data_IF_805153002057
#
_entry.id   IF_805153002057
#
_cell.length_a   1.000
_cell.length_b   1.000
_cell.length_c   1.000
_cell.angle_alpha   90.00
_cell.angle_beta   90.00
_cell.angle_gamma   90.00
#
_symmetry.space_group_name_H-M   'P 1'
#
loop_
_entity.id
_entity.type
_entity.pdbx_description
1 polymer ?
#
# COMPACT_ATOMS: atom_id res chain seq x y z
N UNK A 1 24.54 -26.69 -26.00
CA UNK A 1 24.03 -26.22 -24.09
C UNK A 1 22.69 -26.24 -24.38
N UNK A 2 22.11 -27.00 -23.67
CA UNK A 2 20.74 -26.81 -23.63
C UNK A 2 20.17 -25.53 -23.25
N UNK A 3 19.43 -24.78 -24.37
CA UNK A 3 18.22 -23.84 -23.92
C UNK A 3 17.25 -24.07 -23.06
N UNK A 4 17.66 -24.34 -21.41
CA UNK A 4 16.79 -24.82 -20.35
C UNK A 4 16.33 -23.81 -19.74
N UNK A 5 15.09 -23.26 -20.50
CA UNK A 5 14.02 -22.80 -19.77
C UNK A 5 12.96 -21.70 -20.37
N UNK A 6 11.56 -22.17 -20.99
CA UNK A 6 11.34 -20.54 -21.50
C UNK A 6 10.60 -19.87 -20.04
N UNK A 7 11.23 -18.95 -19.46
CA UNK A 7 10.24 -18.23 -18.91
C UNK A 7 9.08 -17.51 -19.39
N UNK A 8 7.95 -17.79 -18.73
CA UNK A 8 7.00 -17.58 -18.89
C UNK A 8 6.55 -15.79 -18.51
N UNK A 9 7.66 -15.45 -18.65
CA UNK A 9 7.24 -13.91 -17.73
C UNK A 9 5.86 -13.08 -17.88
N UNK A 10 5.03 -13.34 -18.63
CA UNK A 10 3.49 -13.50 -18.64
C UNK A 10 3.03 -13.76 -17.63
N UNK A 11 3.38 -15.07 -16.79
CA UNK A 11 2.54 -15.73 -16.09
C UNK A 11 2.95 -14.61 -14.54
N UNK A 12 4.17 -13.57 -14.64
CA UNK A 12 4.76 -13.31 -13.06
C UNK A 12 3.55 -12.27 -12.87
N UNK A 13 3.05 -11.68 -12.07
CA UNK A 13 2.37 -10.48 -11.81
C UNK A 13 4.00 -9.66 -11.55
N UNK A 14 3.14 -8.28 -11.39
CA UNK A 14 4.09 -6.90 -11.41
C UNK A 14 5.20 -6.94 -10.57
N UNK A 15 4.86 -7.51 -9.16
CA UNK A 15 6.07 -7.17 -8.40
C UNK A 15 7.16 -8.58 -8.62
N UNK A 16 6.87 -9.69 -9.23
CA UNK A 16 7.16 -11.12 -9.29
C UNK A 16 8.25 -10.33 -10.39
N UNK A 17 7.72 -9.47 -11.49
CA UNK A 17 8.74 -9.51 -13.43
C UNK A 17 9.19 -8.40 -12.51
N UNK A 18 9.16 -7.11 -11.55
CA UNK A 18 10.10 -6.21 -11.28
C UNK A 18 11.32 -6.59 -10.32
N UNK A 19 11.07 -7.80 -9.49
CA UNK A 19 12.25 -8.08 -8.95
C UNK A 19 13.00 -9.13 -9.77
N UNK A 20 12.43 -9.69 -10.83
CA UNK A 20 13.06 -10.38 -11.68
C UNK A 20 13.72 -9.58 -12.37
N UNK A 21 13.41 -8.00 -12.99
CA UNK A 21 14.47 -7.16 -13.65
C UNK A 21 15.53 -6.39 -12.59
N UNK A 22 15.05 -6.67 -11.43
CA UNK A 22 15.73 -6.19 -10.33
C UNK A 22 17.23 -7.43 -9.98
N UNK A 23 16.98 -8.25 -9.73
CA UNK A 23 17.84 -9.43 -9.45
C UNK A 23 18.60 -9.31 -11.12
N UNK A 24 18.30 -9.42 -12.16
CA UNK A 24 19.30 -9.60 -13.15
C UNK A 24 19.59 -8.35 -13.67
N UNK A 25 19.83 -7.21 -13.13
CA UNK A 25 20.39 -6.26 -13.09
C UNK A 25 21.42 -6.35 -11.96
N UNK A 26 21.19 -6.46 -10.53
CA UNK A 26 21.80 -6.25 -9.56
C UNK A 26 23.53 -7.36 -10.36
N UNK A 27 22.70 -8.73 -10.20
CA UNK A 27 23.74 -9.79 -10.95
C UNK A 27 24.85 -9.18 -11.83
N UNK A 28 23.89 -8.46 -13.25
CA UNK A 28 24.74 -8.26 -14.18
C UNK A 28 25.73 -7.19 -13.98
N UNK A 29 25.19 -6.33 -13.04
CA UNK A 29 25.97 -5.37 -12.65
C UNK A 29 27.77 -6.24 -12.16
N UNK A 30 27.99 -6.79 -11.37
CA UNK A 30 29.08 -7.68 -11.34
C UNK A 30 29.71 -8.07 -12.18
N UNK A 31 29.57 -8.30 -13.61
CA UNK A 31 29.58 -9.01 -14.69
C UNK A 31 30.12 -7.85 -16.00
N UNK A 32 29.19 -6.63 -15.28
CA UNK A 32 29.64 -5.41 -16.16
C UNK A 32 30.79 -5.10 -16.77
N UNK A 33 31.70 -5.09 -15.91
CA UNK A 33 33.21 -5.03 -16.70
C UNK A 33 33.75 -6.77 -17.40
N UNK A 34 33.34 -7.25 -17.59
CA UNK A 34 33.85 -9.05 -18.32
C UNK A 34 32.73 -8.78 -19.61
N UNK A 35 32.52 -8.04 -19.56
CA UNK A 35 31.94 -8.03 -21.24
C UNK A 35 32.53 -7.25 -21.74
N UNK A 36 33.30 -7.60 -23.21
CA UNK A 36 33.32 -6.43 -24.53
C UNK A 36 32.52 -6.12 -25.54
N UNK A 37 31.42 -6.66 -25.17
CA UNK A 37 30.14 -6.31 -26.54
C UNK A 37 29.76 -5.29 -25.73
N UNK A 38 29.05 -4.28 -26.91
CA UNK A 38 28.76 -2.88 -26.32
C UNK A 38 27.15 -3.15 -26.69
N UNK A 39 27.03 -3.87 -27.37
CA UNK A 39 25.30 -4.13 -27.18
C UNK A 39 24.65 -4.84 -25.77
N UNK A 40 25.51 -5.85 -25.24
CA UNK A 40 25.59 -6.17 -23.76
C UNK A 40 25.39 -4.87 -22.79
N UNK A 41 26.15 -4.25 -23.10
CA UNK A 41 26.58 -3.14 -22.10
C UNK A 41 25.37 -1.90 -22.31
N UNK A 42 25.10 -1.89 -23.18
CA UNK A 42 24.23 -0.92 -23.79
C UNK A 42 22.35 -1.59 -22.87
N UNK A 43 21.97 -2.56 -23.15
CA UNK A 43 21.26 -3.51 -22.76
C UNK A 43 20.73 -3.05 -21.21
N UNK A 44 22.20 -3.48 -20.60
CA UNK A 44 22.37 -3.76 -19.29
C UNK A 44 22.02 -2.28 -18.67
N UNK A 45 22.48 -1.23 -19.35
CA UNK A 45 22.54 0.17 -18.78
C UNK A 45 20.85 0.73 -19.19
N UNK A 46 20.06 0.15 -19.88
CA UNK A 46 18.83 0.85 -20.56
C UNK A 46 17.82 -0.12 -19.64
N UNK A 47 18.36 -1.44 -19.10
CA UNK A 47 17.27 -2.02 -18.31
C UNK A 47 17.12 -1.27 -16.68
N UNK A 48 18.73 -0.77 -16.21
CA UNK A 48 18.95 -0.29 -14.91
C UNK A 48 18.41 1.36 -14.60
N UNK A 49 18.50 1.95 -16.28
CA UNK A 49 17.67 3.06 -16.33
C UNK A 49 16.12 2.91 -15.77
N UNK A 50 15.35 1.48 -16.53
CA UNK A 50 13.82 1.34 -15.91
C UNK A 50 13.44 0.93 -14.92
N UNK A 51 14.52 0.13 -14.33
CA UNK A 51 14.20 0.12 -12.78
C UNK A 51 13.13 1.00 -11.98
N UNK A 52 13.61 2.48 -11.89
CA UNK A 52 12.76 3.46 -11.00
C UNK A 52 11.80 3.58 -11.00
N UNK A 53 11.19 3.77 -12.88
CA UNK A 53 10.10 3.80 -13.44
C UNK A 53 9.41 2.08 -13.10
N UNK A 54 9.43 1.00 -13.55
CA UNK A 54 9.14 -0.01 -12.59
C UNK A 54 8.84 -0.24 -10.81
N UNK A 55 9.78 -0.10 -10.29
CA UNK A 55 9.44 0.26 -8.88
C UNK A 55 8.61 1.08 -8.68
N UNK A 56 8.60 2.26 -9.45
CA UNK A 56 7.37 3.31 -8.90
C UNK A 56 5.92 2.96 -9.60
N UNK A 57 5.93 2.51 -10.47
CA UNK A 57 4.42 1.89 -10.90
C UNK A 57 3.80 0.21 -9.77
N UNK A 58 4.64 0.03 -8.86
CA UNK A 58 4.15 -1.29 -8.01
C UNK A 58 3.40 -0.28 -7.25
N UNK A 59 4.05 0.93 -6.67
CA UNK A 59 3.28 1.49 -5.73
C UNK A 59 1.81 2.18 -6.61
N UNK A 60 1.88 2.49 -7.43
CA UNK A 60 0.73 3.07 -8.07
C UNK A 60 -1.02 2.02 -8.05
N UNK A 61 -0.18 0.90 -7.99
CA UNK A 61 -1.50 -0.08 -8.04
C UNK A 61 -2.02 -0.57 -5.95
N UNK A 62 -1.01 -0.52 -5.35
CA UNK A 62 -1.65 -0.15 -3.98
C UNK A 62 -2.09 1.25 -3.94
N UNK A 63 -3.75 1.37 -3.51
CA UNK A 63 -4.62 2.48 -3.40
C UNK A 63 -3.25 3.53 -2.20
N UNK A 64 -3.69 4.64 -2.04
CA UNK A 64 -3.15 5.86 -1.37
C UNK A 64 -2.97 4.76 0.29
N UNK A 65 -1.80 5.48 0.78
CA UNK A 65 -1.38 4.47 2.16
C UNK A 65 -2.14 5.04 2.87
N UNK A 66 -2.97 6.50 2.92
CA UNK A 66 -3.33 7.23 3.73
C UNK A 66 -5.24 6.42 3.90
N UNK A 67 -5.30 5.79 2.94
CA UNK A 67 -7.01 5.08 3.09
C UNK A 67 -7.03 4.31 4.35
N UNK A 68 -6.19 3.36 5.01
CA UNK A 68 -6.31 2.75 6.41
C UNK A 68 -6.27 3.79 7.65
N UNK A 69 -5.32 4.79 7.72
CA UNK A 69 -5.26 6.12 8.16
C UNK A 69 -6.89 6.71 8.58
N UNK A 70 -6.78 7.44 7.02
CA UNK A 70 -8.20 7.76 7.14
C UNK A 70 -9.73 7.12 7.70
N UNK A 71 -10.09 5.82 7.25
CA UNK A 71 -10.78 4.98 7.72
C UNK A 71 -10.88 4.75 9.31
N UNK A 72 -9.71 4.91 9.94
CA UNK A 72 -9.57 4.65 10.98
C UNK A 72 -9.77 6.29 11.95
N UNK A 73 -9.34 7.89 11.33
CA UNK A 73 -9.69 8.93 11.92
C UNK A 73 -11.66 8.98 12.01
N UNK A 74 -11.97 8.34 10.73
CA UNK A 74 -13.64 8.44 10.69
C UNK A 74 -13.87 7.61 11.53
N UNK A 75 -13.26 6.26 11.47
CA UNK A 75 -14.27 5.63 12.93
C UNK A 75 -13.87 6.51 14.18
N UNK A 76 -12.90 6.74 14.50
CA UNK A 76 -12.89 8.01 16.02
C UNK A 76 -13.64 9.04 15.83
N UNK A 77 -13.63 9.61 14.81
CA UNK A 77 -14.18 10.73 14.54
C UNK A 77 -16.31 10.36 15.09
N UNK A 78 -17.00 9.50 14.72
CA UNK A 78 -18.14 8.63 14.61
C UNK A 78 -18.00 7.90 16.27
N UNK A 79 -16.76 7.63 16.60
CA UNK A 79 -16.89 7.08 18.07
C UNK A 79 -17.10 8.35 19.30
N UNK A 80 -16.29 9.44 18.94
CA UNK A 80 -16.60 10.83 19.81
C UNK A 80 -17.85 11.65 19.83
N UNK A 81 -18.53 11.41 18.72
CA UNK A 81 -19.78 12.10 18.08
C UNK A 81 -21.12 11.32 18.71
N UNK A 82 -20.63 9.81 19.00
CA UNK A 82 -21.21 8.90 19.57
C UNK A 82 -21.41 9.12 21.08
N UNK A 83 -19.84 9.50 21.62
CA UNK A 83 -19.98 9.55 22.67
C UNK A 83 -20.34 10.85 23.51
N UNK A 84 -20.11 11.90 22.93
CA UNK A 84 -21.09 13.01 22.68
C UNK A 84 -22.66 13.11 23.15
N UNK A 85 -23.04 12.26 21.89
CA UNK A 85 -25.16 12.20 22.26
C UNK A 85 -25.37 11.17 23.27
N UNK A 86 -24.41 9.74 23.57
CA UNK A 86 -24.83 9.24 24.43
C UNK A 86 -24.21 9.40 26.09
N UNK A 87 -23.52 10.45 26.50
CA UNK A 87 -22.90 11.80 27.59
C UNK A 87 -24.06 12.42 28.23
N UNK A 88 -24.78 12.69 26.78
CA UNK A 88 -26.05 13.44 26.70
C UNK A 88 -27.32 13.01 27.30
N UNK A 89 -27.32 11.68 26.86
CA UNK A 89 -28.70 11.02 27.44
C UNK A 89 -29.07 11.03 29.10
N UNK A 90 -27.22 10.98 29.89
CA UNK A 90 -27.64 10.35 30.83
C UNK A 90 -28.19 11.25 31.73
N UNK A 91 -28.55 12.72 31.50
CA UNK A 91 -29.57 13.69 31.69
C UNK A 91 -30.71 13.91 31.36
N UNK A 92 -31.36 12.78 30.61
CA UNK A 92 -32.59 12.38 30.09
C UNK A 92 -33.59 12.42 31.21
N UNK A 93 -33.64 11.85 32.73
CA UNK A 93 -34.22 11.87 33.56
C UNK A 93 -33.90 12.46 34.95
N UNK A 94 -32.69 13.30 34.85
CA UNK A 94 -32.39 14.16 35.60
C UNK A 94 -33.07 14.96 36.28
N UNK A 95 -33.26 14.94 38.08
CA UNK A 95 -34.29 15.57 38.70
C UNK A 95 -33.86 17.29 39.01
N UNK A 96 -33.00 17.47 38.65
CA UNK A 96 -32.62 18.97 38.32
C UNK A 96 -32.94 19.33 37.15
N UNK A 97 -34.01 20.63 37.38
CA UNK A 97 -34.87 21.54 36.33
C UNK A 97 -34.35 21.83 35.25
N UNK A 98 -32.50 22.57 35.37
CA UNK A 98 -31.95 23.38 34.24
C UNK A 98 -31.42 22.48 33.90
N UNK A 99 -30.44 20.84 34.31
CA UNK A 99 -30.48 20.31 33.54
C UNK A 99 -31.43 19.56 32.88
N UNK A 100 -32.19 19.40 32.95
CA UNK A 100 -33.46 18.57 32.13
C UNK A 100 -33.45 19.59 30.77
N UNK A 101 -33.93 20.89 31.09
CA UNK A 101 -33.97 21.96 30.46
C UNK A 101 -32.61 21.90 29.05
N UNK A 102 -31.33 21.99 30.16
CA UNK A 102 -30.54 21.95 28.92
C UNK A 102 -30.05 20.67 27.54
N UNK A 103 -30.76 19.48 28.67
CA UNK A 103 -30.85 18.27 27.94
C UNK A 103 -31.99 18.32 26.88
N UNK A 104 -32.64 18.96 26.96
CA UNK A 104 -33.94 19.24 25.74
C UNK A 104 -33.52 20.42 24.77
N UNK A 105 -32.72 21.18 25.20
CA UNK A 105 -31.82 22.00 24.16
C UNK A 105 -30.92 21.58 23.32
N UNK A 106 -30.37 20.67 23.90
CA UNK A 106 -28.77 20.31 23.49
C UNK A 106 -29.84 19.04 22.33
N UNK A 107 -30.51 18.42 22.98
CA UNK A 107 -31.32 17.29 22.09
C UNK A 107 -31.70 18.01 20.89
N UNK A 108 -32.78 18.85 21.04
CA UNK A 108 -33.30 19.45 19.82
C UNK A 108 -32.03 19.71 18.87
N UNK A 109 -31.38 20.61 19.07
CA UNK A 109 -30.19 20.70 18.23
C UNK A 109 -29.61 19.75 17.82
N UNK A 110 -29.44 18.86 18.20
CA UNK A 110 -28.49 17.37 17.62
C UNK A 110 -29.64 17.16 16.72
N UNK A 111 -30.92 16.49 16.81
CA UNK A 111 -31.84 16.21 15.74
C UNK A 111 -31.51 17.09 14.77
N UNK A 112 -31.62 18.59 14.03
CA UNK A 112 -31.27 18.93 12.97
C UNK A 112 -29.64 18.55 12.54
N UNK A 113 -29.09 17.85 13.08
CA UNK A 113 -27.50 17.89 12.71
C UNK A 113 -27.79 16.04 12.13
N UNK A 114 -28.46 15.49 12.28
CA UNK A 114 -28.15 14.16 12.08
C UNK A 114 -28.01 13.56 10.42
N UNK A 115 -26.35 12.90 10.72
CA UNK A 115 -25.72 12.34 9.77
C UNK A 115 -26.53 11.20 9.59
N UNK A 116 -27.39 10.87 7.97
CA UNK A 116 -27.48 9.84 7.69
C UNK A 116 -26.53 8.86 6.86
N UNK A 117 -27.02 7.46 7.04
CA UNK A 117 -26.00 7.06 6.08
C UNK A 117 -25.16 6.58 4.97
N UNK A 118 -25.84 8.07 4.11
CA UNK A 118 -25.66 7.80 3.06
C UNK A 118 -24.48 9.75 2.66
N UNK A 119 -24.19 9.94 3.94
CA UNK A 119 -23.31 11.30 3.67
C UNK A 119 -22.22 11.71 3.42
N UNK A 120 -21.90 12.09 2.16
CA UNK A 120 -20.60 12.07 1.70
C UNK A 120 -19.62 13.07 2.92
N UNK A 121 -18.21 12.21 2.42
CA UNK A 121 -17.27 13.07 3.69
C UNK A 121 -17.49 14.77 3.49
N UNK A 122 -17.28 15.69 2.54
CA UNK A 122 -17.30 16.79 2.59
C UNK A 122 -18.81 17.36 3.39
N UNK A 123 -20.32 16.81 2.88
CA UNK A 123 -21.44 17.04 3.49
C UNK A 123 -21.17 16.62 4.87
N UNK A 124 -20.88 15.60 5.20
CA UNK A 124 -20.81 15.51 6.46
C UNK A 124 -19.75 15.88 7.33
N UNK A 125 -18.99 16.24 6.86
CA UNK A 125 -17.81 17.42 7.54
C UNK A 125 -18.42 18.55 8.02
N UNK A 126 -19.37 19.64 6.86
CA UNK A 126 -19.37 20.51 6.98
C UNK A 126 -21.03 20.50 7.73
N UNK A 127 -21.96 19.34 8.20
CA UNK A 127 -22.72 19.25 9.39
C UNK A 127 -21.94 19.40 10.61
N UNK A 128 -20.90 18.73 10.70
CA UNK A 128 -20.03 18.63 11.82
C UNK A 128 -19.41 20.07 12.62
N UNK A 129 -19.56 20.50 11.47
CA UNK A 129 -18.56 22.28 11.51
C UNK A 129 -19.71 22.80 11.97
N UNK A 130 -20.64 22.82 11.48
CA UNK A 130 -21.50 23.35 11.74
C UNK A 130 -22.66 23.38 13.02
N UNK A 131 -22.66 22.05 13.54
CA UNK A 131 -23.02 21.62 15.13
C UNK A 131 -21.61 22.42 15.80
N UNK A 132 -20.50 21.84 15.63
CA UNK A 132 -19.86 22.90 16.54
C UNK A 132 -19.64 23.97 16.88
N UNK A 133 -19.91 24.91 15.68
CA UNK A 133 -19.95 26.34 15.72
C UNK A 133 -21.04 26.54 16.35
N UNK A 134 -22.13 25.74 16.32
CA UNK A 134 -23.64 26.25 16.99
C UNK A 134 -23.36 25.76 18.70
N UNK A 135 -22.90 25.09 19.20
CA UNK A 135 -22.50 24.48 20.36
C UNK A 135 -21.95 25.43 21.26
N UNK A 136 -20.50 25.86 20.52
CA UNK A 136 -19.86 27.22 20.86
C UNK A 136 -20.01 28.08 21.51
N UNK A 137 -21.54 28.59 21.06
CA UNK A 137 -22.47 30.08 21.53
C UNK A 137 -23.42 29.72 22.40
N UNK A 138 -23.90 30.51 22.96
CA UNK A 138 -24.80 30.74 23.91
C UNK A 138 -26.31 30.58 23.33
N UNK A 139 -27.52 29.52 23.73
CA UNK A 139 -27.28 28.89 24.78
C UNK A 139 -27.03 27.95 25.06
N UNK A 140 -26.32 27.46 24.05
CA UNK A 140 -25.84 25.78 23.84
C UNK A 140 -24.37 25.56 24.90
N UNK A 141 -23.48 26.54 24.28
CA UNK A 141 -22.25 27.08 25.00
C UNK A 141 -22.52 26.41 26.51
N UNK A 142 -23.17 27.03 27.30
CA UNK A 142 -24.02 27.33 28.74
C UNK A 142 -24.30 25.77 29.69
N UNK A 143 -25.19 24.95 28.32
CA UNK A 143 -25.60 23.74 28.73
C UNK A 143 -24.50 22.81 28.61
N UNK A 144 -23.77 22.72 28.00
CA UNK A 144 -22.60 22.06 27.65
C UNK A 144 -21.35 21.87 28.78
N UNK A 145 -21.67 23.04 29.70
CA UNK A 145 -20.71 23.15 30.79
C UNK A 145 -21.34 23.06 31.81
N UNK A 146 -23.07 23.44 31.61
CA UNK A 146 -24.08 22.96 33.28
C UNK A 146 -23.26 21.32 33.34
N UNK A 147 -23.68 20.76 31.95
CA UNK A 147 -23.92 19.03 31.65
C UNK A 147 -22.50 18.82 31.46
N UNK A 148 -21.30 18.85 32.18
CA UNK A 148 -20.01 18.79 32.05
C UNK A 148 -19.79 17.65 30.80
N UNK A 149 -19.86 17.89 29.12
CA UNK A 149 -19.56 17.65 28.44
C UNK A 149 -18.73 18.30 27.35
N UNK A 150 -17.91 19.39 28.09
CA UNK A 150 -17.09 19.87 27.28
C UNK A 150 -15.53 18.95 26.65
N UNK A 151 -15.34 18.30 28.10
CA UNK A 151 -14.12 17.16 27.29
C UNK A 151 -14.79 16.28 25.90
N UNK A 152 -16.19 16.00 26.00
CA UNK A 152 -16.65 15.20 24.69
C UNK A 152 -17.05 15.86 23.47
N UNK A 153 -16.77 17.56 23.68
CA UNK A 153 -16.86 18.12 22.53
C UNK A 153 -15.66 18.40 21.89
N UNK A 154 -14.69 18.71 22.84
CA UNK A 154 -13.43 18.59 22.61
C UNK A 154 -12.80 17.89 21.54
N UNK A 155 -12.99 16.41 22.31
CA UNK A 155 -12.19 15.03 21.46
C UNK A 155 -12.94 15.19 20.05
N UNK A 156 -14.55 15.28 20.16
CA UNK A 156 -15.30 16.07 18.86
C UNK A 156 -14.50 16.29 18.04
N UNK A 157 -14.04 18.05 18.11
CA UNK A 157 -13.66 18.69 17.72
C UNK A 157 -12.34 18.36 17.05
N UNK A 158 -11.26 17.52 17.51
CA UNK A 158 -9.98 17.51 17.55
C UNK A 158 -9.92 15.57 16.75
N UNK A 159 -10.52 15.52 16.96
CA UNK A 159 -10.81 14.24 15.61
C UNK A 159 -11.83 14.42 14.58
N UNK A 160 -12.27 15.16 14.38
CA UNK A 160 -13.24 16.29 13.23
C UNK A 160 -11.88 16.81 12.13
N UNK A 161 -11.10 17.72 13.08
CA UNK A 161 -10.31 18.67 12.45
C UNK A 161 -9.31 17.29 11.58
N UNK A 162 -8.85 16.30 12.67
CA UNK A 162 -7.69 15.11 12.30
C UNK A 162 -8.36 14.59 11.07
N UNK A 163 -9.24 14.38 11.14
CA UNK A 163 -9.80 13.53 10.19
C UNK A 163 -10.14 14.24 8.47
N UNK A 164 -10.62 15.56 8.35
CA UNK A 164 -10.57 16.56 7.40
C UNK A 164 -9.14 16.94 7.13
N UNK A 165 -8.06 17.14 7.71
CA UNK A 165 -6.56 16.98 7.46
C UNK A 165 -6.53 16.05 6.45
N UNK A 166 -6.58 15.09 7.09
CA UNK A 166 -6.23 13.79 6.78
C UNK A 166 -6.89 13.20 4.97
N UNK A 167 -8.15 13.60 4.81
CA UNK A 167 -9.09 13.55 4.01
C UNK A 167 -8.54 14.74 2.46
N UNK A 168 -8.53 16.12 3.02
CA UNK A 168 -7.61 16.64 2.40
C UNK A 168 -6.48 16.00 1.74
N UNK A 169 -5.44 16.15 2.61
CA UNK A 169 -3.96 15.61 2.01
C UNK A 169 -4.09 14.12 1.27
N UNK A 170 -5.22 12.98 1.42
CA UNK A 170 -5.65 12.09 0.29
C UNK A 170 -6.09 12.50 -0.95
N UNK A 171 -6.92 13.85 -0.59
CA UNK A 171 -7.47 14.38 -2.17
C UNK A 171 -6.63 14.90 -3.18
N UNK A 172 -4.98 15.66 -2.29
CA UNK A 172 -3.86 16.12 -3.02
C UNK A 172 -2.99 15.48 -3.59
N UNK A 173 -3.14 13.86 -2.30
CA UNK A 173 -2.19 13.03 -3.13
C UNK A 173 -2.86 12.31 -4.26
N UNK A 174 -4.05 12.14 -4.49
CA UNK A 174 -4.80 11.32 -5.53
C UNK A 174 -4.65 12.55 -6.81
N UNK A 175 -5.01 13.69 -6.52
CA UNK A 175 -4.86 15.23 -7.50
C UNK A 175 -3.80 15.16 -8.06
N UNK A 176 -2.38 14.64 -7.52
CA UNK A 176 -0.99 15.33 -7.83
C UNK A 176 -0.31 13.71 -7.93
N UNK A 177 -0.68 12.52 -7.67
CA UNK A 177 0.03 11.41 -8.70
C UNK A 177 0.11 11.01 -10.21
N UNK A 178 1.19 11.43 -10.35
CA UNK A 178 1.72 11.07 -11.65
C UNK A 178 1.04 9.48 -12.20
N UNK A 179 0.31 9.90 -12.96
CA UNK A 179 -0.15 8.72 -13.76
C UNK A 179 0.63 7.76 -14.29
N UNK A 180 1.38 6.67 -14.05
CA UNK A 180 2.09 5.83 -14.54
C UNK A 180 1.97 4.32 -15.28
N UNK A 181 1.72 4.53 -16.57
CA UNK A 181 1.38 3.40 -17.53
C UNK A 181 2.09 2.24 -17.13
N UNK A 182 1.67 1.54 -16.04
CA UNK A 182 2.40 0.65 -15.24
C UNK A 182 2.34 -0.66 -16.68
N UNK A 183 1.48 -0.54 -17.84
CA UNK A 183 1.71 -1.89 -18.33
C UNK A 183 2.37 -1.20 -19.70
N UNK A 184 2.84 -0.20 -20.24
CA UNK A 184 3.67 0.17 -21.28
C UNK A 184 5.15 0.10 -20.44
N UNK A 185 5.45 0.27 -19.49
CA UNK A 185 6.69 0.49 -18.56
C UNK A 185 7.20 -0.86 -18.36
N UNK A 186 6.25 -2.01 -18.40
CA UNK A 186 6.40 -3.40 -18.09
C UNK A 186 6.93 -4.15 -19.58
N UNK A 187 6.15 -3.54 -20.91
CA UNK A 187 6.18 -4.16 -21.87
C UNK A 187 7.97 -3.58 -22.55
N UNK A 188 7.86 -2.29 -21.63
CA UNK A 188 9.26 -1.90 -22.81
C UNK A 188 10.62 -2.72 -21.71
N UNK A 189 10.60 -2.44 -20.89
CA UNK A 189 11.47 -3.44 -19.44
C UNK A 189 11.48 -5.27 -20.79
N UNK A 190 10.71 -5.23 -20.32
CA UNK A 190 10.25 -7.28 -20.92
C UNK A 190 10.80 -6.78 -22.39
N UNK A 191 10.62 -6.09 -23.68
CA UNK A 191 11.57 -6.29 -24.86
C UNK A 191 12.82 -5.70 -24.59
N UNK A 192 13.28 -4.72 -23.41
CA UNK A 192 14.94 -4.83 -23.32
C UNK A 192 15.54 -6.19 -22.82
N UNK A 193 14.69 -7.06 -21.74
CA UNK A 193 15.48 -7.71 -21.08
C UNK A 193 15.62 -9.44 -22.17
N UNK A 194 14.32 -9.22 -23.14
CA UNK A 194 14.20 -10.56 -24.43
C UNK A 194 15.26 -10.04 -25.51
N UNK A 195 15.25 -9.04 -25.49
CA UNK A 195 16.89 -8.53 -26.97
C UNK A 195 17.75 -8.89 -26.14
N UNK A 196 18.11 -8.31 -24.67
CA UNK A 196 19.39 -8.76 -24.23
C UNK A 196 19.63 -10.26 -24.24
N UNK A 197 18.49 -10.99 -23.60
CA UNK A 197 18.85 -12.67 -23.19
C UNK A 197 18.79 -13.68 -24.38
N UNK A 198 18.43 -12.46 -26.07
CA UNK A 198 18.18 -13.96 -26.91
C UNK A 198 19.84 -13.16 -27.73
N UNK A 199 20.43 -12.02 -27.73
CA UNK A 199 21.51 -11.75 -28.01
C UNK A 199 22.69 -12.35 -27.54
N UNK A 200 22.51 -12.61 -26.32
CA UNK A 200 23.41 -13.61 -25.43
C UNK A 200 23.27 -15.11 -25.85
N UNK A 201 22.27 -15.46 -25.75
CA UNK A 201 21.88 -16.93 -26.96
C UNK A 201 22.20 -17.10 -28.00
N UNK A 202 22.67 -16.23 -28.75
CA UNK A 202 22.85 -16.32 -30.41
C UNK A 202 24.50 -16.40 -30.63
N UNK A 203 24.78 -15.25 -29.35
CA UNK A 203 26.40 -14.91 -29.50
C UNK A 203 26.70 -16.33 -29.19
N UNK A 204 26.21 -16.92 -27.70
CA UNK A 204 27.04 -17.99 -27.23
C UNK A 204 27.10 -19.24 -28.55
N UNK A 205 25.32 -19.48 -28.75
CA UNK A 205 26.03 -20.61 -29.74
C UNK A 205 26.49 -20.57 -31.12
N UNK A 206 27.05 -19.12 -31.42
CA UNK A 206 27.68 -19.10 -32.57
C UNK A 206 29.35 -19.41 -32.20
N UNK A 207 29.57 -18.95 -31.36
CA UNK A 207 31.42 -19.08 -29.92
C UNK A 207 30.58 -19.86 -28.93
N UNK A 208 30.82 -20.72 -28.63
CA UNK A 208 30.86 -21.51 -26.80
C UNK A 208 32.11 -21.19 -25.92
N UNK A 209 33.07 -20.01 -26.67
CA UNK A 209 33.81 -19.66 -25.90
C UNK A 209 33.70 -17.64 -25.28
N UNK A 210 32.74 -17.71 -25.82
CA UNK A 210 32.98 -16.02 -25.55
C UNK A 210 32.56 -16.12 -24.17
N UNK A 211 32.89 -14.69 -23.92
CA UNK A 211 33.25 -14.35 -22.43
C UNK A 211 31.74 -13.97 -21.96
N UNK A 212 30.96 -13.44 -22.60
CA UNK A 212 29.51 -13.66 -22.04
C UNK A 212 28.88 -14.81 -21.36
N UNK A 213 29.72 -16.11 -21.78
CA UNK A 213 28.99 -17.13 -21.35
C UNK A 213 28.18 -17.34 -19.76
N UNK A 214 29.19 -16.34 -19.36
CA UNK A 214 28.62 -16.62 -17.62
C UNK A 214 27.85 -15.29 -17.38
N UNK A 215 27.48 -14.43 -18.09
CA UNK A 215 26.65 -13.79 -18.22
C UNK A 215 25.30 -14.72 -18.49
N UNK A 216 24.96 -15.08 -19.12
CA UNK A 216 23.71 -16.55 -19.81
C UNK A 216 23.82 -17.51 -18.77
N UNK A 217 24.66 -17.84 -18.17
CA UNK A 217 24.34 -18.78 -17.30
C UNK A 217 23.48 -18.57 -16.18
N UNK A 218 24.42 -17.36 -15.50
CA UNK A 218 23.64 -16.16 -14.62
C UNK A 218 22.46 -16.15 -14.66
N UNK A 219 21.72 -15.42 -16.18
CA UNK A 219 20.60 -14.86 -16.33
C UNK A 219 19.68 -16.46 -16.40
N UNK A 220 20.11 -17.53 -16.55
CA UNK A 220 19.36 -18.87 -16.18
C UNK A 220 19.06 -18.99 -15.31
N UNK A 221 20.06 -18.98 -14.25
CA UNK A 221 19.81 -19.72 -13.00
C UNK A 221 18.50 -18.77 -12.60
N UNK A 222 18.83 -17.58 -12.73
CA UNK A 222 17.51 -16.28 -12.38
C UNK A 222 16.09 -17.07 -12.79
N UNK A 223 15.94 -16.88 -14.29
CA UNK A 223 14.96 -17.67 -15.10
C UNK A 223 14.23 -18.99 -13.99
N UNK A 224 14.96 -19.81 -13.50
CA UNK A 224 14.77 -21.13 -13.60
C UNK A 224 14.26 -20.80 -11.77
N UNK A 225 14.66 -19.98 -10.88
CA UNK A 225 14.48 -19.45 -9.87
C UNK A 225 12.85 -18.98 -9.98
N UNK A 226 12.81 -18.14 -10.83
CA UNK A 226 11.23 -17.63 -10.86
C UNK A 226 9.96 -18.51 -11.25
N UNK A 227 10.52 -19.34 -12.34
CA UNK A 227 10.07 -20.50 -12.76
C UNK A 227 9.53 -21.17 -11.64
N UNK A 228 10.47 -21.90 -10.58
CA UNK A 228 9.85 -23.43 -10.16
C UNK A 228 9.16 -22.54 -8.76
N UNK A 229 9.22 -20.96 -8.53
CA UNK A 229 8.66 -20.68 -7.98
C UNK A 229 7.02 -20.09 -8.48
N UNK A 230 7.04 -19.90 -9.87
CA UNK A 230 5.54 -19.73 -10.36
C UNK A 230 4.39 -21.03 -10.69
N UNK A 231 5.58 -22.21 -10.30
CA UNK A 231 5.42 -23.88 -10.50
C UNK A 231 4.90 -24.47 -9.53
N UNK A 232 5.68 -23.93 -8.01
CA UNK A 232 4.90 -24.13 -6.65
C UNK A 232 4.09 -23.45 -6.29
N UNK A 233 3.63 -22.16 -6.78
CA UNK A 233 2.05 -21.72 -6.65
C UNK A 233 1.33 -22.14 -7.49
N UNK A 234 1.46 -22.14 -8.61
CA UNK A 234 0.41 -23.08 -9.51
C UNK A 234 -0.38 -24.46 -8.66
N UNK A 235 0.89 -25.32 -8.04
CA UNK A 235 0.41 -26.59 -7.65
C UNK A 235 -0.35 -26.34 -6.19
N UNK A 236 0.28 -25.10 -5.40
CA UNK A 236 -0.34 -25.16 -4.12
C UNK A 236 -1.70 -24.19 -4.11
N UNK A 237 -2.09 -23.85 -5.35
CA UNK A 237 -3.32 -23.26 -5.63
C UNK A 237 -4.56 -24.47 -6.31
N UNK A 238 -3.79 -25.65 -6.48
CA UNK A 238 -4.73 -26.89 -6.83
C UNK A 238 -5.05 -27.45 -5.53
N UNK A 239 -4.28 -27.62 -4.53
CA UNK A 239 -4.41 -27.71 -2.82
C UNK A 239 -4.24 -26.84 -2.39
N UNK A 240 -5.78 -26.10 -1.71
CA UNK A 240 -6.12 -25.92 -0.24
C UNK A 240 -6.43 -27.18 0.70
N UNK A 241 -4.75 -27.51 1.27
CA UNK A 241 -5.06 -27.92 2.46
C UNK A 241 -4.02 -27.51 3.38
N UNK A 242 -4.27 -26.54 4.31
CA UNK A 242 -3.24 -26.13 5.46
C UNK A 242 -1.61 -26.86 5.53
N UNK A 243 -0.81 -25.92 5.53
CA UNK A 243 0.49 -26.85 5.80
C UNK A 243 1.02 -25.31 6.95
N UNK A 244 1.34 -26.02 7.91
CA UNK A 244 2.37 -24.94 9.33
C UNK A 244 3.44 -24.74 8.87
N UNK A 245 3.69 -23.11 8.73
CA UNK A 245 5.11 -22.97 9.00
C UNK A 245 5.90 -23.76 9.91
N UNK A 246 7.07 -24.46 9.92
CA UNK A 246 7.82 -24.89 11.20
C UNK A 246 9.24 -23.81 10.46
N UNK A 247 9.55 -22.87 11.14
CA UNK A 247 11.06 -22.00 10.96
C UNK A 247 11.83 -23.28 11.70
N UNK A 248 13.05 -23.42 11.04
CA UNK A 248 14.09 -24.20 11.57
C UNK A 248 15.25 -23.52 11.12
N UNK A 249 15.68 -22.36 12.20
CA UNK A 249 16.87 -22.06 11.98
C UNK A 249 18.11 -23.10 11.37
N UNK A 250 19.12 -22.55 10.65
CA UNK A 250 20.15 -23.64 11.02
C UNK A 250 21.34 -23.13 11.77
N UNK A 251 21.70 -24.14 12.65
CA UNK A 251 22.56 -24.46 13.51
C UNK A 251 24.18 -25.02 12.78
N UNK A 252 24.85 -24.76 12.21
CA UNK A 252 26.01 -24.19 13.92
C UNK A 252 26.65 -25.40 14.10
N UNK A 253 27.91 -25.50 13.62
CA UNK A 253 29.44 -26.21 13.74
C UNK A 253 29.06 -26.54 15.26
N UNK A 254 29.96 -28.10 15.57
CA UNK A 254 30.88 -28.30 16.42
C UNK A 254 31.07 -30.04 16.32
N UNK A 255 32.11 -29.87 16.98
CA UNK A 255 33.12 -31.78 16.88
C UNK A 255 32.56 -32.89 17.58
N UNK A 256 33.13 -33.73 17.48
CA UNK A 256 33.50 -34.85 18.15
C UNK A 256 33.03 -36.13 18.53
N UNK A 257 33.34 -37.29 19.09
CA UNK A 257 33.49 -38.65 20.06
C UNK A 257 32.20 -39.44 19.35
N UNK A 258 32.41 -40.33 18.92
CA UNK A 258 33.73 -42.15 19.35
C UNK A 258 33.98 -42.82 18.12
#
# INVERSE_FOLDING_TARGET
MKIRIPLYAQQLNQAEFTQLITSSVDTLKQYSTSTSDPMVADLINRLEESLPLLKKSLKQKRGSDMTNDLNKAIKNRKADYSAFVNGLKLFKNTRTPEKLQAYHRLQELIKLYKNTRSTNMQESSALIDSLLARLAKPPYSEDISLLMLDEAIANLRESHESTYRLYLKRSQDTSTREKIDSLEVRKTAFKLYTLLYSHLVNKINYDPTAPEKVILQVLNDIRQDFSEKTRQKNQTGTNTASINIVTSLPQGKELETR
#
